data_IF_521114753351
#
_entry.id   IF_521114753351
#
_cell.length_a   1.000
_cell.length_b   1.000
_cell.length_c   1.000
_cell.angle_alpha   90.00
_cell.angle_beta   90.00
_cell.angle_gamma   90.00
#
_symmetry.space_group_name_H-M   'P 1'
#
loop_
_entity.id
_entity.type
_entity.pdbx_description
1 polymer ?
#
# COMPACT_ATOMS: atom_id res chain seq x y z
N UNK A 1 -16.13 12.28 -23.55
CA UNK A 1 -15.87 10.79 -22.71
C UNK A 1 -15.03 10.10 -23.94
N UNK A 2 -13.89 9.38 -22.90
CA UNK A 2 -13.20 8.31 -23.30
C UNK A 2 -14.11 7.24 -24.27
N UNK A 3 -12.93 6.56 -25.58
CA UNK A 3 -13.84 5.52 -25.95
C UNK A 3 -13.22 3.85 -25.25
N UNK A 4 -12.19 4.14 -24.74
CA UNK A 4 -11.53 3.49 -23.53
C UNK A 4 -10.52 3.35 -22.93
N UNK A 5 -10.07 2.22 -21.98
CA UNK A 5 -8.59 2.83 -21.15
C UNK A 5 -7.35 3.29 -22.32
N UNK A 6 -7.33 2.86 -23.17
CA UNK A 6 -5.99 2.98 -23.85
C UNK A 6 -6.22 4.82 -24.75
N UNK A 7 -7.55 4.89 -25.32
CA UNK A 7 -8.25 6.64 -25.29
C UNK A 7 -7.45 7.59 -24.25
N UNK A 8 -8.00 6.81 -23.03
CA UNK A 8 -8.04 7.64 -21.88
C UNK A 8 -6.31 7.69 -21.50
N UNK A 9 -5.24 6.85 -21.67
CA UNK A 9 -4.34 6.84 -21.25
C UNK A 9 -3.65 7.26 -22.35
N UNK A 10 -3.98 7.74 -23.66
CA UNK A 10 -3.11 8.23 -24.81
C UNK A 10 -3.69 10.16 -24.40
N UNK A 11 -4.66 10.28 -24.05
CA UNK A 11 -4.91 12.07 -23.41
C UNK A 11 -4.63 11.92 -22.38
N UNK A 12 -4.61 11.45 -21.22
CA UNK A 12 -3.85 11.63 -20.13
C UNK A 12 -2.08 12.20 -20.33
N UNK A 13 -1.31 10.77 -20.92
CA UNK A 13 0.01 11.27 -21.11
C UNK A 13 0.32 12.64 -21.89
N UNK A 14 -0.38 13.01 -23.21
CA UNK A 14 -0.25 14.49 -23.84
C UNK A 14 -0.60 15.28 -22.79
N UNK A 15 -1.73 15.16 -21.62
CA UNK A 15 -1.72 16.07 -20.66
C UNK A 15 -0.20 16.69 -19.90
N UNK A 16 0.20 15.37 -19.60
CA UNK A 16 0.93 15.31 -18.52
C UNK A 16 2.61 15.19 -19.24
N UNK A 17 2.62 15.70 -20.41
CA UNK A 17 4.04 15.86 -21.64
C UNK A 17 4.67 16.70 -20.91
N UNK A 18 4.45 18.04 -19.83
CA UNK A 18 5.02 18.88 -19.44
C UNK A 18 6.19 17.91 -18.11
N UNK A 19 5.79 17.08 -17.62
CA UNK A 19 6.50 16.36 -16.49
C UNK A 19 7.70 15.84 -16.71
N UNK A 20 8.04 15.65 -18.14
CA UNK A 20 8.65 14.46 -18.65
C UNK A 20 10.31 14.96 -18.21
N UNK A 21 10.72 16.02 -18.42
CA UNK A 21 12.13 16.40 -18.03
C UNK A 21 12.56 16.01 -16.37
N UNK A 22 11.37 15.66 -15.67
CA UNK A 22 11.88 14.80 -14.16
C UNK A 22 10.96 14.04 -13.90
N UNK A 23 11.13 13.16 -14.74
CA UNK A 23 10.94 11.47 -14.81
C UNK A 23 10.64 11.04 -13.91
N UNK A 24 9.37 11.79 -13.96
CA UNK A 24 8.16 11.10 -12.69
C UNK A 24 7.53 9.46 -13.16
N UNK A 25 7.56 8.75 -11.36
CA UNK A 25 7.22 8.39 -11.26
C UNK A 25 5.86 7.20 -11.78
N UNK A 26 5.18 6.70 -12.50
CA UNK A 26 3.64 5.91 -12.49
C UNK A 26 3.51 5.16 -11.50
N UNK A 27 2.41 5.13 -10.87
CA UNK A 27 1.89 4.42 -9.62
C UNK A 27 0.60 3.82 -10.03
N UNK A 28 0.24 3.09 -10.60
CA UNK A 28 -1.22 2.66 -10.78
C UNK A 28 -1.70 2.00 -10.23
N UNK A 29 -3.37 2.17 -9.84
CA UNK A 29 -3.50 1.11 -8.85
C UNK A 29 -4.55 0.24 -9.88
N UNK A 30 -4.50 -1.39 -9.71
CA UNK A 30 -5.23 -2.38 -10.34
C UNK A 30 -6.48 -2.12 -10.26
N UNK A 31 -7.47 -2.83 -10.93
CA UNK A 31 -6.98 -3.44 -12.25
C UNK A 31 -6.66 -1.97 -13.57
N UNK A 32 -7.87 -1.32 -13.23
CA UNK A 32 -8.30 -0.76 -14.72
C UNK A 32 -6.98 0.86 -15.07
N UNK A 33 -6.46 1.04 -13.80
CA UNK A 33 -6.28 1.78 -14.06
C UNK A 33 -4.27 1.40 -14.30
N UNK A 34 -4.10 0.51 -14.33
CA UNK A 34 -3.05 -0.36 -14.84
C UNK A 34 -2.69 -0.20 -16.67
N UNK A 35 -3.94 -0.17 -17.30
CA UNK A 35 -4.17 -0.19 -18.60
C UNK A 35 -3.61 1.00 -19.21
N UNK A 36 -4.34 2.21 -18.44
CA UNK A 36 -4.14 3.80 -18.50
C UNK A 36 -2.36 3.94 -18.16
N UNK A 37 -2.02 3.81 -16.98
CA UNK A 37 -0.87 4.28 -16.69
C UNK A 37 -0.14 3.51 -17.62
N UNK A 38 0.33 2.56 -18.08
CA UNK A 38 1.27 1.85 -19.13
C UNK A 38 1.45 2.92 -20.30
N UNK A 39 0.25 3.11 -20.73
CA UNK A 39 0.03 4.38 -21.85
C UNK A 39 0.83 6.20 -21.43
N UNK A 40 0.49 6.39 -20.22
CA UNK A 40 1.71 7.39 -19.90
C UNK A 40 3.05 7.08 -19.36
N UNK A 41 3.10 5.69 -19.07
CA UNK A 41 4.88 5.57 -18.75
C UNK A 41 5.51 5.77 -20.08
N UNK A 42 4.93 4.91 -21.28
CA UNK A 42 5.18 4.51 -22.62
C UNK A 42 6.01 5.71 -23.28
N UNK A 43 5.03 6.80 -23.30
CA UNK A 43 4.98 7.88 -23.69
C UNK A 43 5.96 9.27 -23.10
N UNK A 44 6.01 8.87 -21.84
CA UNK A 44 6.69 10.00 -21.10
C UNK A 44 7.70 9.07 -21.30
N UNK A 45 8.11 7.79 -21.44
CA UNK A 45 9.35 7.16 -21.23
C UNK A 45 9.90 7.36 -19.59
N UNK A 46 9.07 6.76 -18.75
CA UNK A 46 9.44 6.34 -17.30
C UNK A 46 9.09 5.61 -16.41
N UNK A 47 9.66 5.25 -15.40
CA UNK A 47 9.07 3.89 -14.68
C UNK A 47 8.22 4.38 -14.42
N UNK A 48 7.31 2.81 -14.29
CA UNK A 48 6.14 2.87 -13.71
C UNK A 48 6.05 1.30 -12.61
N UNK A 49 5.46 1.22 -11.75
CA UNK A 49 4.68 0.47 -10.92
C UNK A 49 3.73 0.61 -10.33
N UNK A 50 2.57 -0.35 -9.39
CA UNK A 50 1.77 -0.97 -8.95
C UNK A 50 1.93 -0.08 -7.98
N UNK A 51 0.69 0.18 -7.05
CA UNK A 51 0.50 0.61 -6.06
C UNK A 51 -0.88 -0.10 -5.51
N UNK A 52 -0.79 -1.19 -4.36
CA UNK A 52 -1.37 -2.19 -3.61
C UNK A 52 -1.50 -1.70 -2.19
N UNK A 53 -2.84 -0.64 -1.57
CA UNK A 53 -3.24 0.04 -0.41
C UNK A 53 -4.30 -0.64 -0.33
N UNK A 54 -4.84 -1.16 0.93
CA UNK A 54 -6.14 -1.56 1.35
C UNK A 54 -6.59 -0.41 2.76
N UNK A 55 -7.99 -0.41 2.77
CA UNK A 55 -8.13 0.70 4.26
C UNK A 55 -7.98 -0.01 5.04
N UNK A 56 -8.01 0.58 6.57
CA UNK A 56 -8.61 -0.04 7.60
C UNK A 56 -9.34 0.53 8.38
N UNK A 57 -10.35 0.01 8.11
CA UNK A 57 -12.05 0.25 8.09
C UNK A 57 -12.28 0.35 9.79
N UNK A 58 -13.45 1.21 10.45
CA UNK A 58 -13.45 1.27 11.67
C UNK A 58 -14.32 -0.04 11.79
N UNK A 59 -13.95 -0.56 12.96
CA UNK A 59 -15.03 -1.57 13.68
C UNK A 59 -16.87 -1.67 13.04
N UNK A 60 -17.21 0.01 13.65
CA UNK A 60 -18.69 0.19 13.69
C UNK A 60 -19.03 0.41 12.65
N UNK A 61 -18.17 0.73 11.66
CA UNK A 61 -18.72 1.42 10.56
C UNK A 61 -17.49 1.23 9.30
N UNK A 62 -17.57 0.11 8.92
CA UNK A 62 -16.35 -0.43 7.55
C UNK A 62 -16.62 0.12 6.31
N UNK A 63 -17.90 1.20 5.99
CA UNK A 63 -17.01 2.21 5.15
C UNK A 63 -16.10 3.14 5.46
N UNK A 64 -16.25 3.57 6.89
CA UNK A 64 -15.17 4.90 7.36
C UNK A 64 -13.55 4.11 7.47
N UNK A 65 -12.48 4.47 6.70
CA UNK A 65 -11.17 3.86 7.17
C UNK A 65 -10.66 5.47 8.18
N UNK A 66 -10.11 4.53 9.14
CA UNK A 66 -9.21 5.17 10.00
C UNK A 66 -7.39 5.05 9.67
N UNK A 67 -7.71 4.69 8.86
CA UNK A 67 -6.02 4.80 8.27
C UNK A 67 -5.88 3.52 6.80
N UNK A 68 -5.11 3.40 6.48
CA UNK A 68 -4.43 2.21 5.07
C UNK A 68 -3.11 1.34 5.46
N UNK A 69 -3.15 0.47 4.77
CA UNK A 69 -2.16 -0.74 4.80
C UNK A 69 -1.20 -0.56 3.66
N UNK A 70 0.08 -0.87 3.20
CA UNK A 70 0.20 -1.10 1.96
C UNK A 70 0.81 -2.50 1.47
N UNK A 71 0.87 -2.83 0.45
CA UNK A 71 1.37 -4.02 0.04
C UNK A 71 2.25 -4.91 1.33
N UNK A 72 3.80 -4.20 1.48
CA UNK A 72 4.61 -4.08 2.41
C UNK A 72 4.64 -4.28 4.12
N UNK A 73 3.48 -3.87 4.21
CA UNK A 73 3.29 -3.79 5.42
C UNK A 73 3.29 -2.37 6.53
N UNK A 74 3.41 -1.43 5.27
CA UNK A 74 3.93 0.06 5.94
C UNK A 74 2.29 0.64 6.30
N UNK A 75 1.92 1.04 7.27
CA UNK A 75 0.88 1.74 7.54
C UNK A 75 0.77 3.17 7.95
N UNK A 76 -0.45 3.69 7.28
CA UNK A 76 -0.80 5.22 7.50
C UNK A 76 -1.90 4.98 8.97
N UNK A 77 -1.80 5.68 9.22
CA UNK A 77 -3.29 6.12 10.72
C UNK A 77 -3.52 7.41 11.09
N UNK A 78 -4.81 7.66 11.15
CA UNK A 78 -4.93 8.99 11.10
C UNK A 78 -4.49 9.39 13.10
N UNK A 79 -3.86 10.41 13.80
CA UNK A 79 -3.58 10.67 14.51
C UNK A 79 -4.45 10.03 15.56
N UNK A 80 -5.59 11.13 15.49
CA UNK A 80 -6.71 10.81 16.18
C UNK A 80 -8.09 9.72 16.22
N UNK A 81 -7.13 8.28 15.66
CA UNK A 81 -7.59 7.02 15.45
C UNK A 81 -8.10 6.41 16.76
N UNK A 82 -7.08 6.87 18.15
CA UNK A 82 -7.35 6.30 19.13
C UNK A 82 -7.89 6.45 20.07
N UNK A 83 -9.06 7.82 19.65
CA UNK A 83 -10.13 8.13 20.64
C UNK A 83 -11.43 7.51 20.36
N UNK A 84 -11.53 6.22 19.06
CA UNK A 84 -12.46 6.08 18.53
C UNK A 84 -11.80 4.61 18.50
N UNK A 85 -10.77 3.91 18.76
CA UNK A 85 -10.22 2.68 19.17
C UNK A 85 -9.45 2.40 19.84
N UNK A 86 -10.07 1.37 21.21
CA UNK A 86 -8.29 0.82 22.10
C UNK A 86 -7.90 0.13 21.18
N UNK A 87 -6.56 0.52 21.73
CA UNK A 87 -5.26 -0.29 20.96
C UNK A 87 -5.05 -1.70 21.02
N UNK A 88 -5.71 -2.67 21.68
CA UNK A 88 -6.09 -3.64 21.02
C UNK A 88 -6.82 -4.32 19.87
N UNK A 89 -8.02 -3.16 19.75
CA UNK A 89 -8.49 -3.52 18.11
C UNK A 89 -7.83 -2.98 17.05
N UNK A 90 -7.01 -2.02 17.26
CA UNK A 90 -5.96 -1.98 16.45
C UNK A 90 -5.18 -2.98 15.43
N UNK A 91 -4.31 -3.56 16.53
CA UNK A 91 -3.43 -4.64 16.56
C UNK A 91 -4.03 -6.14 15.34
N UNK A 92 -5.77 -6.13 16.13
CA UNK A 92 -6.43 -6.90 15.52
C UNK A 92 -6.65 -6.97 14.03
N UNK A 93 -6.97 -5.76 13.74
CA UNK A 93 -7.74 -5.01 12.14
C UNK A 93 -6.27 -5.33 11.78
N UNK A 94 -4.93 -5.02 12.15
CA UNK A 94 -3.68 -4.97 11.45
C UNK A 94 -4.14 -6.53 10.61
N UNK A 95 -3.71 -7.26 11.89
CA UNK A 95 -3.48 -9.08 11.42
C UNK A 95 -4.71 -9.40 10.60
N UNK A 96 -5.86 -8.97 10.98
CA UNK A 96 -6.90 -9.79 9.64
C UNK A 96 -6.86 -8.68 8.36
N UNK A 97 -5.93 -7.50 7.70
CA UNK A 97 -5.53 -7.05 6.55
C UNK A 97 -4.07 -7.97 5.85
N UNK A 98 -3.07 -8.19 6.99
CA UNK A 98 -2.26 -8.80 6.38
C UNK A 98 -2.00 -10.14 5.84
N UNK A 99 -1.36 -10.49 4.87
CA UNK A 99 -1.02 -11.82 4.34
C UNK A 99 -0.19 -12.49 5.90
N UNK A 100 -0.47 -13.78 6.08
CA UNK A 100 0.84 -14.11 7.18
C UNK A 100 1.99 -14.19 6.66
N UNK A 101 2.50 -14.16 5.69
CA UNK A 101 4.24 -13.64 5.19
C UNK A 101 4.16 -12.14 5.34
N UNK A 102 3.75 -11.36 5.80
CA UNK A 102 3.55 -9.68 6.03
C UNK A 102 4.04 -10.11 7.84
N UNK A 103 3.56 -10.89 8.53
CA UNK A 103 4.16 -10.84 10.20
C UNK A 103 5.35 -11.35 10.28
N UNK A 104 6.32 -10.35 9.63
CA UNK A 104 7.88 -10.56 10.44
C UNK A 104 7.81 -9.69 10.97
N UNK A 105 8.37 -9.96 12.16
CA UNK A 105 8.87 -8.83 13.96
C UNK A 105 9.25 -7.91 12.96
N UNK A 106 9.48 -6.51 13.18
CA UNK A 106 10.04 -5.76 12.95
C UNK A 106 11.07 -5.73 14.64
N UNK A 107 12.21 -6.07 14.18
CA UNK A 107 13.30 -5.62 15.37
C UNK A 107 13.11 -4.40 16.25
N UNK A 108 12.70 -4.91 17.16
CA UNK A 108 12.49 -3.60 18.10
C UNK A 108 13.79 -3.05 18.60
N UNK A 109 13.74 -1.45 17.71
CA UNK A 109 14.51 -0.96 17.94
C UNK A 109 14.51 0.19 19.22
N UNK A 110 14.85 -0.68 20.56
CA UNK A 110 15.00 0.03 21.62
C UNK A 110 15.28 -1.68 22.67
N UNK A 111 15.95 -2.12 22.62
CA UNK A 111 16.58 -3.21 23.99
C UNK A 111 18.26 -3.19 23.98
N UNK A 112 18.60 -2.32 24.11
CA UNK A 112 20.24 -2.76 25.08
C UNK A 112 20.09 -3.54 26.16
N UNK A 113 20.60 -4.85 25.69
CA UNK A 113 20.54 -5.62 26.68
C UNK A 113 21.13 -7.01 25.70
N UNK A 114 21.63 -7.86 26.09
CA UNK A 114 22.17 -8.87 25.95
C UNK A 114 21.52 -10.22 26.05
N UNK A 115 21.44 -10.94 25.33
CA UNK A 115 20.36 -12.16 25.31
C UNK A 115 19.49 -12.87 24.30
N UNK A 116 19.83 -13.20 23.55
CA UNK A 116 18.98 -14.39 22.95
C UNK A 116 17.51 -15.03 23.03
N UNK A 117 16.98 -14.43 21.20
CA UNK A 117 16.26 -14.64 21.24
C UNK A 117 16.18 -15.34 19.52
N UNK A 118 16.97 -16.70 19.86
CA UNK A 118 17.00 -17.19 18.83
C UNK A 118 16.31 -18.67 18.84
N UNK A 119 14.80 -18.08 18.71
CA UNK A 119 14.31 -19.46 18.75
C UNK A 119 12.51 -18.74 18.31
N UNK A 120 11.62 -18.76 17.34
CA UNK A 120 10.89 -19.38 17.07
C UNK A 120 10.85 -19.44 15.42
N UNK A 121 11.86 -20.54 14.77
CA UNK A 121 11.80 -20.65 13.35
C UNK A 121 12.31 -22.33 13.02
N UNK A 122 10.54 -23.00 13.40
CA UNK A 122 10.22 -23.98 12.81
C UNK A 122 8.71 -24.85 12.95
N UNK A 123 8.19 -25.55 11.57
CA UNK A 123 7.28 -26.02 11.52
C UNK A 123 6.25 -25.13 11.32
N UNK A 124 5.21 -25.21 10.13
CA UNK A 124 4.78 -26.34 9.66
C UNK A 124 4.53 -26.04 7.56
N UNK A 125 5.28 -26.81 6.98
CA UNK A 125 4.48 -27.85 6.05
C UNK A 125 4.22 -26.71 5.02
N UNK A 126 4.68 -27.28 3.77
CA UNK A 126 4.68 -28.05 2.66
C UNK A 126 3.03 -28.44 2.41
#
# INVERSE_FOLDING_TARGET
MFKNRKDAGEKLANALEKYRPEKPVILAIPRGGVEVGLQVSAKLNTDFSLIIARKLPFPDNPEAGFGAIAENGSTFMFENAHYWLAGETIERINMNVLPFSAIAPKPASGLSGKGSFLAIMREKSV
#
